data_IF_510176749159
#
_entry.id   IF_510176749159
#
_cell.length_a   1.000
_cell.length_b   1.000
_cell.length_c   1.000
_cell.angle_alpha   90.00
_cell.angle_beta   90.00
_cell.angle_gamma   90.00
#
_symmetry.space_group_name_H-M   'P 1'
#
loop_
_entity.id
_entity.type
_entity.pdbx_description
1 polymer ?
#
# COMPACT_ATOMS: atom_id res chain seq x y z
N UNK A 1 -20.50 24.15 -5.86
CA UNK A 1 -19.32 23.40 -6.18
C UNK A 1 -19.35 22.62 -7.84
N UNK A 2 -20.07 22.34 -8.26
CA UNK A 2 -20.44 21.92 -9.59
C UNK A 2 -19.40 21.00 -10.30
N UNK A 3 -19.21 20.12 -9.10
CA UNK A 3 -18.01 18.52 -9.47
C UNK A 3 -19.17 18.01 -9.69
N UNK A 4 -18.70 16.92 -11.25
CA UNK A 4 -19.69 15.72 -11.47
C UNK A 4 -19.58 14.47 -10.66
N UNK A 5 -19.81 14.69 -9.37
CA UNK A 5 -19.50 13.71 -8.58
C UNK A 5 -20.92 13.48 -7.34
N UNK A 6 -21.14 11.86 -7.60
CA UNK A 6 -22.66 11.77 -6.80
C UNK A 6 -21.80 10.91 -5.55
N UNK A 7 -22.69 11.16 -4.24
CA UNK A 7 -22.03 10.37 -3.37
C UNK A 7 -22.65 9.46 -2.41
N UNK A 8 -22.91 8.33 -2.43
CA UNK A 8 -23.19 7.22 -1.68
C UNK A 8 -22.81 7.20 -0.73
N UNK A 9 -23.49 7.26 1.02
CA UNK A 9 -23.17 8.00 1.92
C UNK A 9 -23.52 6.34 2.85
N UNK A 10 -22.22 5.50 3.27
CA UNK A 10 -21.96 4.77 4.32
C UNK A 10 -21.77 4.75 5.29
N UNK A 11 -22.27 4.69 6.48
CA UNK A 11 -21.65 5.02 7.86
C UNK A 11 -21.60 6.47 8.28
N UNK A 12 -21.87 7.47 7.66
CA UNK A 12 -21.58 8.88 7.81
C UNK A 12 -21.83 9.90 8.74
N UNK A 13 -22.49 9.19 9.90
CA UNK A 13 -22.52 9.72 11.02
C UNK A 13 -21.41 10.00 12.21
N UNK A 14 -20.93 10.32 12.38
CA UNK A 14 -19.82 10.63 13.45
C UNK A 14 -20.13 9.91 15.07
N UNK A 15 -20.06 9.09 15.54
CA UNK A 15 -20.30 8.49 15.98
C UNK A 15 -19.29 7.75 16.99
N UNK A 16 -18.82 7.98 18.24
CA UNK A 16 -17.41 7.49 18.54
C UNK A 16 -17.85 6.13 19.65
N UNK A 17 -19.31 5.71 19.41
CA UNK A 17 -19.46 3.96 20.29
C UNK A 17 -18.99 3.31 19.05
N UNK A 18 -18.69 3.93 18.20
CA UNK A 18 -18.45 2.83 16.65
C UNK A 18 -19.44 1.16 16.24
N UNK A 19 -20.55 2.08 16.27
CA UNK A 19 -21.82 1.20 16.23
C UNK A 19 -21.65 0.10 15.33
N UNK A 20 -21.28 0.17 13.90
CA UNK A 20 -20.61 -0.61 13.07
C UNK A 20 -19.26 -1.37 13.27
N UNK A 21 -18.46 -1.19 14.21
CA UNK A 21 -17.23 -1.48 14.51
C UNK A 21 -15.91 -0.29 14.19
N UNK A 22 -14.99 -0.37 14.90
CA UNK A 22 -13.27 0.39 14.75
C UNK A 22 -13.16 0.46 13.58
N UNK A 23 -12.89 2.13 12.92
CA UNK A 23 -12.79 1.92 11.42
C UNK A 23 -11.65 1.78 11.15
N UNK A 24 -11.14 0.41 10.36
CA UNK A 24 -9.90 -0.03 10.16
C UNK A 24 -10.07 -0.59 8.90
N UNK A 25 -10.21 -0.18 7.69
CA UNK A 25 -10.37 -0.90 5.93
C UNK A 25 -8.92 -1.63 5.66
N UNK A 26 -8.06 -1.36 6.50
CA UNK A 26 -6.86 -2.58 6.06
C UNK A 26 -7.15 -3.66 6.48
N UNK A 27 -8.08 -4.11 7.92
CA UNK A 27 -8.81 -5.27 8.39
C UNK A 27 -10.02 -6.11 6.83
N UNK A 28 -9.49 -7.25 6.34
CA UNK A 28 -10.56 -7.85 5.45
C UNK A 28 -12.16 -7.80 5.84
N UNK A 29 -12.44 -8.03 7.42
CA UNK A 29 -13.39 -7.69 7.93
C UNK A 29 -14.57 -6.03 7.96
N UNK A 30 -13.32 -5.16 7.47
CA UNK A 30 -13.73 -4.00 7.79
C UNK A 30 -13.95 -3.48 6.21
N UNK A 31 -14.33 -4.38 5.18
CA UNK A 31 -13.99 -4.29 4.13
C UNK A 31 -15.69 -3.92 3.33
N UNK A 32 -16.30 -5.10 3.68
CA UNK A 32 -17.55 -5.59 3.45
C UNK A 32 -18.34 -4.69 3.03
N UNK A 33 -18.68 -3.54 3.77
CA UNK A 33 -19.71 -2.60 3.51
C UNK A 33 -19.40 -1.80 2.18
N UNK A 34 -18.36 -1.09 2.17
CA UNK A 34 -17.57 -0.53 1.06
C UNK A 34 -17.89 -0.87 -0.35
N UNK A 35 -17.44 -2.18 -0.16
CA UNK A 35 -17.88 -3.49 -1.28
C UNK A 35 -18.85 -3.55 -2.21
N UNK A 36 -19.74 -3.62 -0.55
CA UNK A 36 -21.22 -4.27 -0.83
C UNK A 36 -22.01 -2.62 -2.22
N UNK A 37 -21.76 -1.79 -1.62
CA UNK A 37 -22.69 -0.48 -1.70
C UNK A 37 -21.80 -0.19 -3.00
N UNK A 38 -20.44 -0.70 -3.63
CA UNK A 38 -20.33 0.16 -4.54
C UNK A 38 -20.84 -1.26 -5.72
N UNK A 39 -21.00 -2.34 -5.60
CA UNK A 39 -21.73 -3.44 -6.18
C UNK A 39 -22.91 -3.35 -6.33
N UNK A 40 -24.14 -2.69 -5.40
CA UNK A 40 -25.81 -2.56 -5.36
C UNK A 40 -25.59 -1.10 -5.77
N UNK A 41 -24.61 0.03 -5.67
CA UNK A 41 -25.23 1.21 -6.76
C UNK A 41 -24.44 1.49 -7.57
N UNK A 42 -23.48 0.51 -8.23
CA UNK A 42 -22.75 1.05 -9.81
C UNK A 42 -21.82 1.79 -9.63
N UNK A 43 -21.45 1.65 -8.45
CA UNK A 43 -20.38 3.46 -8.37
C UNK A 43 -19.06 3.15 -8.96
N UNK A 44 -18.51 4.26 -9.38
CA UNK A 44 -17.13 4.11 -10.78
C UNK A 44 -15.87 4.07 -9.67
N UNK A 45 -15.76 3.84 -8.24
CA UNK A 45 -15.03 3.79 -7.34
C UNK A 45 -15.59 3.79 -5.74
N UNK A 46 -15.40 2.93 -4.83
CA UNK A 46 -15.17 2.75 -3.15
C UNK A 46 -14.39 3.80 -2.71
N UNK A 47 -15.15 4.44 -1.46
CA UNK A 47 -13.52 5.14 -0.34
C UNK A 47 -13.79 4.72 0.65
N UNK A 48 -12.61 4.21 1.83
CA UNK A 48 -13.24 4.04 3.00
C UNK A 48 -12.22 4.90 4.01
N UNK A 49 -12.34 5.31 4.98
CA UNK A 49 -11.08 5.76 6.02
C UNK A 49 -11.01 5.47 7.47
N UNK A 50 -10.12 5.11 8.03
CA UNK A 50 -9.98 5.12 9.55
C UNK A 50 -10.57 6.63 10.10
N UNK A 51 -10.49 5.83 11.52
CA UNK A 51 -11.45 7.42 12.56
C UNK A 51 -10.93 8.68 12.07
N UNK A 52 -9.63 8.81 12.45
CA UNK A 52 -9.12 10.31 12.12
C UNK A 52 -9.24 10.61 10.24
N UNK A 53 -9.39 10.16 9.67
CA UNK A 53 -9.32 9.99 7.52
C UNK A 53 -8.14 10.76 7.88
N UNK A 54 -6.87 10.70 7.89
CA UNK A 54 -5.69 10.10 7.72
C UNK A 54 -5.08 9.41 6.27
N UNK A 55 -5.69 8.14 6.57
CA UNK A 55 -5.85 7.54 5.42
C UNK A 55 -6.95 6.81 4.68
N UNK A 56 -6.72 6.31 3.37
CA UNK A 56 -7.41 6.23 2.54
C UNK A 56 -7.38 5.42 1.80
N UNK A 57 -8.58 4.52 1.58
CA UNK A 57 -8.43 2.72 1.24
C UNK A 57 -9.85 3.37 -0.45
N UNK A 58 -9.02 2.50 -1.16
CA UNK A 58 -10.05 2.71 -2.61
C UNK A 58 -10.21 1.09 -2.74
N UNK A 59 -11.42 1.07 -3.62
CA UNK A 59 -11.99 -0.06 -4.15
C UNK A 59 -12.59 -0.06 -5.57
N UNK A 60 -12.31 -0.74 -6.37
CA UNK A 60 -12.67 -0.33 -7.90
C UNK A 60 -13.86 -0.47 -7.75
N UNK A 61 -14.34 -0.26 -9.64
CA UNK A 61 -15.82 -0.36 -10.01
C UNK A 61 -16.69 -1.86 -9.37
N UNK A 62 -15.61 -2.74 -9.16
CA UNK A 62 -15.85 -4.21 -9.19
C UNK A 62 -16.17 -4.32 -7.84
N UNK A 63 -16.22 -3.59 -7.11
CA UNK A 63 -15.61 -3.60 -5.35
C UNK A 63 -14.58 -4.19 -4.64
N UNK A 64 -13.94 -4.21 -5.43
CA UNK A 64 -12.46 -5.14 -5.14
C UNK A 64 -11.50 -3.83 -4.37
N UNK A 65 -10.94 -4.01 -3.42
CA UNK A 65 -10.29 -3.30 -2.55
C UNK A 65 -8.62 -3.20 -3.35
N UNK A 66 -8.25 -2.30 -3.15
CA UNK A 66 -6.98 -2.26 -3.76
C UNK A 66 -6.21 -1.83 -3.34
N UNK A 67 -5.07 -2.50 -2.94
CA UNK A 67 -3.88 -2.31 -2.05
C UNK A 67 -3.04 -1.36 -2.42
N UNK A 68 -3.02 -0.30 -1.20
CA UNK A 68 -2.12 0.93 -1.25
C UNK A 68 -1.33 0.82 -2.10
N UNK A 69 -0.62 -0.41 -1.79
CA UNK A 69 1.07 -0.30 -2.56
C UNK A 69 0.86 0.13 -3.97
N UNK A 70 -0.44 -0.15 -5.14
CA UNK A 70 -1.02 -0.03 -6.24
C UNK A 70 -0.83 1.44 -6.56
N UNK A 71 -1.76 1.92 -5.79
CA UNK A 71 -1.93 3.34 -5.27
C UNK A 71 -0.84 4.34 -5.01
N UNK A 72 0.46 3.75 -4.34
CA UNK A 72 1.20 4.58 -4.57
C UNK A 72 2.28 4.81 -6.16
N UNK A 73 1.83 3.76 -6.12
CA UNK A 73 2.77 3.76 -7.82
C UNK A 73 1.73 5.02 -9.06
N UNK A 74 0.75 4.39 -8.81
CA UNK A 74 -0.22 5.16 -9.81
C UNK A 74 -0.49 6.70 -9.34
N UNK A 75 -0.27 7.45 -7.59
CA UNK A 75 -0.53 8.95 -7.62
C UNK A 75 1.02 9.14 -8.10
N UNK A 76 2.44 8.27 -7.99
CA UNK A 76 3.66 8.74 -8.28
C UNK A 76 3.40 9.22 -9.79
N UNK A 77 2.97 8.07 -10.23
CA UNK A 77 2.86 8.74 -11.92
C UNK A 77 2.32 9.60 -12.13
N UNK A 78 1.43 10.32 -12.13
CA UNK A 78 0.72 11.50 -11.44
C UNK A 78 1.51 12.38 -11.25
N UNK A 79 1.55 12.78 -10.33
CA UNK A 79 3.23 13.61 -9.58
C UNK A 79 3.87 13.49 -10.71
N UNK A 80 4.80 13.04 -11.71
CA UNK A 80 5.29 12.73 -12.08
C UNK A 80 5.31 13.32 -13.36
N UNK A 81 4.16 13.32 -14.23
CA UNK A 81 4.10 13.73 -15.23
C UNK A 81 3.19 15.62 -14.82
N UNK A 82 3.48 15.70 -13.87
CA UNK A 82 3.27 17.59 -13.51
C UNK A 82 4.85 17.80 -13.19
N UNK A 83 5.68 17.18 -12.42
CA UNK A 83 6.86 17.66 -11.58
C UNK A 83 8.03 16.52 -12.31
N UNK A 84 8.20 16.65 -13.99
CA UNK A 84 9.39 15.64 -14.17
C UNK A 84 10.38 15.50 -13.77
N UNK A 85 11.34 14.65 -13.19
CA UNK A 85 12.51 14.25 -12.34
C UNK A 85 12.39 14.51 -11.31
N UNK A 86 11.35 14.44 -10.31
CA UNK A 86 10.83 14.39 -8.97
C UNK A 86 11.14 13.72 -8.39
N UNK A 87 11.62 13.19 -7.11
CA UNK A 87 11.73 12.34 -6.01
C UNK A 87 10.84 12.19 -5.25
N UNK A 88 10.26 10.47 -5.20
CA UNK A 88 9.27 10.14 -4.78
C UNK A 88 9.82 9.27 -3.29
N UNK A 89 9.04 9.64 -2.31
CA UNK A 89 9.37 8.28 -1.18
C UNK A 89 8.73 7.03 -0.89
N UNK A 90 9.18 6.13 -0.88
CA UNK A 90 8.50 4.61 -0.45
C UNK A 90 9.01 4.25 0.59
N UNK A 91 8.59 2.97 0.71
CA UNK A 91 8.59 2.56 2.48
C UNK A 91 9.58 0.25 1.38
N UNK A 92 9.83 0.28 2.38
CA UNK A 92 10.81 -1.04 2.26
C UNK A 92 9.69 -2.37 1.74
N UNK A 93 8.24 -2.24 2.37
CA UNK A 93 7.72 -3.49 2.55
C UNK A 93 7.22 -4.11 1.12
N UNK A 94 7.08 -3.15 0.24
CA UNK A 94 6.25 -3.81 -1.20
C UNK A 94 7.32 -2.63 -1.87
N UNK A 95 8.31 -2.69 -3.12
CA UNK A 95 8.98 -2.01 -3.85
C UNK A 95 9.06 -2.06 -5.18
N UNK A 96 9.05 -3.20 -5.58
CA UNK A 96 9.33 -3.62 -6.95
C UNK A 96 8.46 -2.26 -8.09
N UNK A 97 6.73 -2.24 -7.79
CA UNK A 97 6.11 -1.65 -8.74
C UNK A 97 6.19 0.02 -8.59
N UNK A 98 6.50 0.37 -7.53
CA UNK A 98 6.79 1.91 -6.86
C UNK A 98 8.01 1.79 -8.09
N UNK A 99 9.19 1.50 -7.34
CA UNK A 99 10.30 1.71 -8.02
C UNK A 99 10.38 1.79 -9.92
N UNK A 100 9.63 0.55 -10.40
CA UNK A 100 9.35 0.56 -11.96
C UNK A 100 8.26 1.62 -11.97
N UNK A 101 7.56 2.01 -11.55
CA UNK A 101 6.40 3.51 -11.97
C UNK A 101 7.48 4.49 -12.20
N UNK A 102 7.78 4.80 -11.02
CA UNK A 102 8.70 6.20 -10.63
C UNK A 102 9.78 6.24 -11.53
N UNK A 103 10.54 5.11 -11.96
CA UNK A 103 11.90 4.96 -12.94
C UNK A 103 11.40 5.42 -14.56
N UNK A 104 9.87 4.49 -14.86
CA UNK A 104 9.23 4.50 -15.91
C UNK A 104 9.13 6.10 -16.11
N UNK A 105 8.74 6.65 -15.15
CA UNK A 105 8.09 8.21 -15.38
C UNK A 105 9.01 9.23 -15.30
N UNK A 106 10.63 8.69 -15.31
CA UNK A 106 11.66 9.31 -15.43
C UNK A 106 11.87 10.42 -13.76
N UNK A 107 11.30 10.04 -12.73
CA UNK A 107 11.62 10.40 -11.44
C UNK A 107 12.85 9.16 -10.81
N UNK A 108 12.60 9.76 -9.05
CA UNK A 108 14.12 8.90 -8.70
C UNK A 108 13.18 8.33 -7.10
N UNK A 109 13.19 7.17 -7.20
CA UNK A 109 12.69 6.48 -6.30
C UNK A 109 13.28 6.34 -4.96
N UNK A 110 12.89 6.75 -3.68
CA UNK A 110 14.10 7.30 -3.09
C UNK A 110 13.16 6.61 -1.53
N UNK A 111 13.92 4.97 -1.40
CA UNK A 111 13.38 4.04 0.17
C UNK A 111 13.43 4.64 1.05
N UNK A 112 12.75 4.72 2.22
CA UNK A 112 12.71 5.16 3.76
C UNK A 112 12.08 4.12 4.19
N UNK A 113 12.58 4.07 5.78
CA UNK A 113 11.95 3.48 6.60
C UNK A 113 10.21 3.51 6.85
N UNK A 114 9.51 2.86 7.21
CA UNK A 114 8.51 2.61 7.36
C UNK A 114 7.89 3.91 8.78
N UNK A 115 6.71 4.52 8.74
CA UNK A 115 6.60 5.09 9.71
C UNK A 115 6.72 6.69 9.18
N UNK A 116 5.27 7.43 9.82
CA UNK A 116 4.93 8.86 8.85
C UNK A 116 6.14 10.07 9.48
N UNK A 117 7.14 9.33 10.52
CA UNK A 117 8.47 10.33 11.06
C UNK A 117 9.64 10.08 10.31
N UNK A 118 9.38 8.89 9.60
CA UNK A 118 10.72 8.62 9.39
C UNK A 118 10.56 9.22 7.33
N UNK A 119 9.19 8.96 6.90
CA UNK A 119 8.64 9.50 5.91
C UNK A 119 8.81 11.06 5.41
N UNK A 120 7.90 11.97 6.36
CA UNK A 120 7.93 13.07 6.71
C UNK A 120 10.20 13.84 6.37
N UNK A 121 10.34 13.05 7.46
CA UNK A 121 11.74 13.65 7.36
C UNK A 121 12.79 13.37 6.03
N UNK A 122 12.82 12.40 5.47
CA UNK A 122 13.02 11.64 4.33
C UNK A 122 12.64 12.68 3.23
N UNK A 123 11.85 12.91 2.68
CA UNK A 123 10.79 13.89 1.87
C UNK A 123 11.33 15.44 1.93
N UNK A 124 11.80 15.55 3.68
CA UNK A 124 11.89 17.49 3.52
C UNK A 124 13.50 17.30 2.97
N UNK A 125 14.21 16.24 3.44
CA UNK A 125 15.97 16.07 3.26
C UNK A 125 16.18 16.13 1.57
N UNK A 126 15.33 15.30 1.40
CA UNK A 126 15.29 15.49 -0.10
C UNK A 126 15.01 16.24 -1.02
N UNK A 127 14.11 16.77 -0.57
CA UNK A 127 12.47 18.03 -1.30
C UNK A 127 11.99 16.85 -2.49
N UNK A 128 11.13 15.97 -1.84
CA UNK A 128 10.21 14.93 -2.23
C UNK A 128 8.86 15.63 -2.86
N UNK A 129 8.00 15.35 -3.77
CA UNK A 129 7.15 15.91 -4.55
C UNK A 129 5.92 15.12 -3.83
N UNK A 130 6.37 13.66 -3.89
CA UNK A 130 5.26 13.16 -3.18
C UNK A 130 5.91 11.48 -2.22
N UNK A 131 5.34 11.36 -1.33
CA UNK A 131 5.70 10.08 -0.66
C UNK A 131 4.20 9.18 -0.25
N UNK A 132 4.73 8.09 -0.01
CA UNK A 132 3.37 6.82 -0.28
C UNK A 132 3.98 5.43 0.70
N UNK A 133 3.10 5.42 1.41
CA UNK A 133 3.21 3.87 2.75
C UNK A 133 2.14 2.83 1.62
N UNK A 134 2.68 1.69 1.93
CA UNK A 134 1.64 0.91 1.46
C UNK A 134 0.73 0.59 1.59
N UNK A 135 0.44 0.87 3.73
CA UNK A 135 -0.42 1.13 4.69
C UNK A 135 -1.12 2.39 4.86
N UNK A 136 -1.69 2.81 3.36
CA UNK A 136 -2.88 3.86 2.64
C UNK A 136 -2.29 5.47 3.75
N UNK A 137 -1.40 5.38 3.80
CA UNK A 137 -0.83 7.31 4.41
C UNK A 137 -0.11 7.48 3.23
N UNK A 138 -0.39 8.74 2.35
CA UNK A 138 -0.19 9.66 1.65
C UNK A 138 0.44 11.35 1.73
N UNK A 139 1.87 11.26 1.62
CA UNK A 139 2.43 12.60 2.17
C UNK A 139 2.93 13.39 0.96
N UNK A 140 2.42 14.96 1.18
CA UNK A 140 2.62 15.49 -0.01
C UNK A 140 3.26 16.98 0.63
N UNK A 141 4.69 17.20 -0.48
CA UNK A 141 5.01 18.35 -0.42
C UNK A 141 4.65 19.38 0.25
N UNK A 142 3.70 20.02 -1.10
CA UNK A 142 2.64 21.27 -0.48
C UNK A 142 1.49 21.43 0.22
N UNK A 143 1.28 19.84 0.65
CA UNK A 143 0.20 19.92 1.96
C UNK A 143 1.70 19.87 3.13
N UNK A 144 2.40 20.43 3.33
CA UNK A 144 3.62 21.16 4.56
C UNK A 144 4.49 19.06 4.62
N UNK A 145 4.36 18.88 4.01
CA UNK A 145 4.94 17.23 3.52
C UNK A 145 3.77 16.19 5.04
N UNK A 146 3.15 17.09 5.00
CA UNK A 146 1.73 15.50 5.89
C UNK A 146 1.28 14.94 5.11
N UNK A 147 0.13 13.58 5.28
CA UNK A 147 -0.46 13.21 4.96
C UNK A 147 -1.99 13.19 5.10
N UNK A 148 -2.61 13.05 4.15
CA UNK A 148 -3.76 13.30 4.08
C UNK A 148 -4.67 11.71 3.45
N UNK A 149 -6.00 11.80 4.08
CA UNK A 149 -6.51 10.86 3.34
C UNK A 149 -7.56 11.59 2.57
N UNK A 150 -7.87 12.91 2.26
CA UNK A 150 -8.77 13.61 1.43
C UNK A 150 -8.06 13.75 0.07
N UNK A 151 -6.49 13.99 0.04
CA UNK A 151 -6.02 14.31 -1.32
C UNK A 151 -5.83 13.24 -1.92
N UNK A 152 -5.51 12.05 -1.72
CA UNK A 152 -6.04 10.91 -2.76
C UNK A 152 -6.81 10.57 -3.72
N UNK A 153 -8.33 10.47 -2.70
CA UNK A 153 -9.20 10.07 -3.34
C UNK A 153 -9.77 11.26 -4.58
N UNK A 154 -9.86 12.29 -4.47
CA UNK A 154 -9.24 13.30 -5.11
C UNK A 154 -8.71 13.49 -6.25
N UNK A 155 -7.35 12.97 -6.43
CA UNK A 155 -6.79 12.81 -7.57
C UNK A 155 -7.04 11.34 -8.04
N UNK A 156 -7.38 10.59 -7.81
CA UNK A 156 -7.70 9.26 -8.14
C UNK A 156 -9.14 9.53 -8.78
N UNK A 157 -9.91 10.03 -8.40
CA UNK A 157 -11.45 10.58 -9.11
C UNK A 157 -10.93 11.46 -10.46
N UNK A 158 -10.03 12.85 -10.14
CA UNK A 158 -9.64 13.14 -11.18
C UNK A 158 -9.06 12.30 -12.49
N UNK A 159 -8.16 11.66 -12.13
CA UNK A 159 -7.83 10.36 -13.30
C UNK A 159 -8.25 9.91 -14.04
N UNK A 160 -9.48 9.10 -12.62
CA UNK A 160 -10.29 7.85 -13.90
C UNK A 160 -11.12 9.13 -14.51
N UNK A 161 -11.71 10.04 -14.28
CA UNK A 161 -12.23 11.41 -15.17
C UNK A 161 -11.19 11.79 -16.35
N UNK A 162 -9.90 12.16 -16.39
CA UNK A 162 -9.16 12.28 -17.54
C UNK A 162 -9.22 11.62 -18.20
N UNK A 163 -8.44 10.58 -17.56
CA UNK A 163 -8.38 9.05 -18.27
C UNK A 163 -9.32 8.17 -19.26
N UNK A 164 -10.50 8.50 -18.76
CA UNK A 164 -11.61 7.86 -19.26
C UNK A 164 -11.28 6.17 -18.90
N UNK A 165 -10.82 5.78 -17.72
CA UNK A 165 -10.49 4.36 -17.56
C UNK A 165 -11.12 3.80 -16.09
N UNK A 166 -11.44 2.71 -15.74
CA UNK A 166 -11.65 2.87 -14.40
C UNK A 166 -10.90 2.80 -13.38
N UNK A 167 -10.88 2.34 -12.61
CA UNK A 167 -10.07 2.33 -11.53
C UNK A 167 -9.35 1.33 -11.37
N UNK A 168 -10.23 0.18 -11.64
CA UNK A 168 -10.01 -1.46 -11.76
C UNK A 168 -8.30 -1.14 -13.13
N UNK A 169 -9.30 -0.53 -13.97
CA UNK A 169 -8.34 -0.68 -15.26
C UNK A 169 -7.18 0.25 -15.06
N UNK A 170 -6.90 1.31 -14.25
CA UNK A 170 -5.32 1.92 -14.36
C UNK A 170 -4.72 1.25 -13.47
N UNK A 171 -5.02 0.31 -12.42
CA UNK A 171 -4.05 -0.69 -11.62
C UNK A 171 -3.64 -1.67 -12.21
N UNK A 172 -4.38 -2.26 -13.13
CA UNK A 172 -4.62 -3.64 -13.59
C UNK A 172 -3.18 -4.06 -14.04
N UNK A 173 -2.55 -3.82 -15.05
CA UNK A 173 -1.25 -3.91 -15.55
C UNK A 173 0.22 -4.34 -14.50
N UNK A 174 -0.53 -2.86 -13.51
CA UNK A 174 0.57 -3.11 -12.13
C UNK A 174 0.10 -4.12 -11.41
N UNK A 175 -0.90 -4.14 -11.01
CA UNK A 175 -1.10 -5.77 -10.18
C UNK A 175 -0.88 -6.57 -10.93
N UNK A 176 -0.59 -7.06 -12.43
CA UNK A 176 -0.19 -8.29 -13.33
C UNK A 176 1.15 -8.32 -13.31
N UNK A 177 1.80 -7.38 -12.78
CA UNK A 177 3.62 -7.31 -13.13
C UNK A 177 3.97 -7.64 -11.79
N UNK A 178 3.33 -7.17 -10.99
CA UNK A 178 3.88 -7.39 -9.62
C UNK A 178 3.09 -7.38 -8.45
N UNK A 179 2.29 -9.02 -8.83
CA UNK A 179 1.42 -9.08 -7.70
C UNK A 179 1.74 -9.47 -6.26
N UNK A 180 1.01 -8.54 -5.28
CA UNK A 180 1.62 -8.81 -3.88
C UNK A 180 0.67 -9.16 -2.84
N UNK A 181 0.96 -10.22 -1.81
CA UNK A 181 -0.10 -10.84 -0.77
C UNK A 181 -0.61 -9.86 -0.20
N UNK A 182 -0.74 -8.55 -0.22
CA UNK A 182 -1.09 -7.72 1.12
C UNK A 182 -0.64 -7.97 2.21
N UNK A 183 -0.90 -7.21 3.31
CA UNK A 183 0.12 -7.28 4.85
C UNK A 183 -0.88 -8.45 5.48
N UNK A 184 0.13 -9.53 5.91
CA UNK A 184 -0.58 -10.37 6.85
C UNK A 184 0.10 -10.71 7.63
N UNK A 185 -0.28 -10.59 9.14
CA UNK A 185 -0.13 -9.97 10.42
C UNK A 185 -0.31 -11.41 11.18
N UNK A 186 1.01 -11.32 11.63
CA UNK A 186 0.82 -12.95 12.45
C UNK A 186 1.19 -12.75 13.78
N UNK A 187 0.30 -13.55 14.94
CA UNK A 187 0.94 -13.09 16.30
C UNK A 187 1.73 -14.00 16.67
N UNK A 188 3.05 -13.87 17.09
CA UNK A 188 3.85 -15.10 17.61
C UNK A 188 4.74 -14.98 18.95
N UNK A 189 5.04 -16.07 19.58
CA UNK A 189 5.06 -15.89 21.13
C UNK A 189 6.74 -15.54 20.81
N UNK A 190 7.54 -15.73 19.43
CA UNK A 190 9.01 -15.57 20.26
C UNK A 190 8.66 -15.14 18.01
N UNK A 191 8.38 -13.63 18.02
CA UNK A 191 8.88 -13.03 16.87
C UNK A 191 10.39 -13.40 16.34
N UNK A 192 11.32 -12.93 16.94
CA UNK A 192 12.41 -13.28 16.89
C UNK A 192 13.52 -14.03 15.80
N UNK A 193 12.87 -15.32 17.08
CA UNK A 193 13.08 -16.60 16.99
C UNK A 193 12.69 -16.98 15.70
N UNK A 194 11.49 -16.72 15.07
CA UNK A 194 10.89 -16.68 13.95
C UNK A 194 11.60 -16.25 12.40
N UNK A 195 11.63 -14.80 12.60
CA UNK A 195 12.29 -14.23 12.08
C UNK A 195 13.83 -14.59 11.38
N UNK A 196 14.61 -15.45 12.18
CA UNK A 196 16.36 -15.99 12.43
C UNK A 196 16.08 -17.19 11.66
N UNK A 197 14.91 -18.32 11.63
CA UNK A 197 14.77 -19.27 11.27
C UNK A 197 14.49 -18.69 9.72
N UNK A 198 13.29 -17.91 9.58
CA UNK A 198 13.20 -17.66 8.25
C UNK A 198 14.62 -17.17 7.40
N UNK A 199 15.26 -16.45 7.87
CA UNK A 199 16.47 -16.14 7.18
C UNK A 199 17.17 -16.76 7.28
N UNK A 200 17.65 -17.81 7.62
CA UNK A 200 18.33 -19.51 7.73
C UNK A 200 18.20 -20.31 6.86
N UNK A 201 16.58 -20.41 6.65
CA UNK A 201 16.26 -20.93 5.31
C UNK A 201 16.14 -20.36 4.13
N UNK A 202 16.43 -19.01 3.96
CA UNK A 202 16.67 -18.72 2.53
C UNK A 202 17.75 -18.06 2.37
N UNK A 203 18.71 -18.53 3.53
CA UNK A 203 19.85 -17.59 2.98
C UNK A 203 20.58 -17.98 2.16
N UNK A 204 21.08 -18.97 1.65
CA UNK A 204 21.91 -19.74 0.34
C UNK A 204 20.77 -18.74 -0.70
N UNK A 205 19.72 -18.62 -1.06
CA UNK A 205 19.01 -18.80 -2.27
C UNK A 205 18.81 -17.22 -2.88
N UNK A 206 19.61 -16.44 -1.83
CA UNK A 206 19.47 -14.87 -1.49
C UNK A 206 20.57 -14.01 -2.09
N UNK A 207 19.81 -12.62 -3.08
CA UNK A 207 20.17 -12.35 -3.81
C UNK A 207 20.92 -10.49 -3.08
N UNK A 208 20.37 -10.28 -2.21
CA UNK A 208 20.34 -9.64 -1.34
C UNK A 208 19.68 -9.31 -0.14
N UNK A 209 20.34 -8.95 0.98
CA UNK A 209 19.37 -8.51 2.16
C UNK A 209 19.15 -7.33 2.36
N UNK A 210 18.13 -6.61 2.96
CA UNK A 210 18.51 -5.44 3.45
C UNK A 210 17.62 -5.73 4.80
N UNK A 211 18.03 -4.30 5.15
CA UNK A 211 17.62 -4.15 6.82
C UNK A 211 17.30 -2.92 7.56
N UNK A 212 17.04 -2.22 6.55
CA UNK A 212 16.44 -1.04 6.33
C UNK A 212 15.05 -0.86 7.53
N UNK A 213 14.12 -1.74 7.36
CA UNK A 213 13.15 -2.12 8.62
C UNK A 213 12.62 -3.39 8.52
N UNK A 214 13.44 -3.93 9.36
CA UNK A 214 13.09 -5.83 9.77
C UNK A 214 13.85 -6.29 9.03
N UNK A 215 13.56 -7.50 8.29
CA UNK A 215 14.51 -8.22 7.16
C UNK A 215 13.46 -7.90 5.94
N UNK A 216 13.99 -7.83 4.99
CA UNK A 216 13.83 -7.64 3.95
C UNK A 216 15.40 -8.66 2.71
N UNK A 217 14.85 -9.97 2.30
CA UNK A 217 15.41 -10.34 0.67
C UNK A 217 14.69 -10.68 -0.28
N UNK A 218 15.41 -10.23 -1.15
CA UNK A 218 15.23 -10.66 -2.51
C UNK A 218 16.32 -11.68 -3.21
N UNK A 219 15.31 -12.13 -4.04
CA UNK A 219 15.56 -13.24 -4.93
C UNK A 219 15.56 -12.89 -6.95
N UNK A 220 15.38 -13.72 -7.53
CA UNK A 220 15.73 -13.37 -9.07
C UNK A 220 14.11 -13.44 -9.44
N UNK A 221 12.69 -13.78 -8.90
CA UNK A 221 11.90 -13.19 -9.48
C UNK A 221 11.04 -13.41 -7.86
N UNK A 222 10.90 -13.07 -6.84
CA UNK A 222 9.91 -13.07 -5.83
C UNK A 222 11.12 -12.09 -4.55
N UNK A 223 10.58 -11.15 -3.90
CA UNK A 223 11.20 -10.97 -2.24
C UNK A 223 10.07 -10.70 -1.55
N UNK A 224 10.50 -10.48 -0.10
CA UNK A 224 9.34 -10.64 1.02
C UNK A 224 9.80 -9.45 1.76
N UNK A 225 9.63 -8.94 2.72
CA UNK A 225 10.06 -8.43 3.79
C UNK A 225 9.24 -8.27 5.03
N UNK A 226 9.74 -8.62 6.35
CA UNK A 226 9.09 -9.35 7.94
C UNK A 226 9.26 -7.87 8.84
N UNK A 227 8.53 -7.93 9.21
CA UNK A 227 8.84 -6.42 10.29
C UNK A 227 7.88 -6.63 11.37
N UNK A 228 8.69 -6.80 12.86
CA UNK A 228 8.10 -6.72 13.65
C UNK A 228 7.21 -5.63 14.24
N UNK A 229 5.69 -5.88 14.87
CA UNK A 229 5.44 -4.27 15.23
C UNK A 229 6.10 -3.97 16.45
N UNK A 230 6.21 -2.98 16.73
CA UNK A 230 6.93 -2.07 17.64
C UNK A 230 6.39 -2.26 19.22
N UNK A 231 5.00 -2.22 19.27
CA UNK A 231 4.04 -2.60 19.77
C UNK A 231 3.24 -3.57 20.45
N UNK A 232 3.18 -4.52 19.62
CA UNK A 232 2.75 -6.04 19.76
C UNK A 232 3.56 -6.87 19.46
N UNK A 233 3.18 -8.38 19.92
CA UNK A 233 4.20 -9.46 19.34
C UNK A 233 4.09 -9.80 18.20
N UNK A 234 3.13 -9.06 17.15
CA UNK A 234 3.40 -9.16 15.82
C UNK A 234 4.36 -9.42 14.57
N UNK A 235 4.42 -10.35 13.80
CA UNK A 235 5.48 -10.29 12.82
C UNK A 235 4.27 -9.99 11.51
N UNK A 236 4.50 -8.95 10.51
CA UNK A 236 4.36 -8.74 9.31
C UNK A 236 4.60 -8.79 8.57
N UNK A 237 4.30 -9.67 7.63
CA UNK A 237 4.57 -10.04 6.39
C UNK A 237 4.19 -9.50 4.80
N UNK A 238 5.29 -9.43 3.97
CA UNK A 238 4.55 -8.83 3.11
C UNK A 238 5.45 -9.31 1.82
N UNK A 239 4.86 -9.99 0.82
CA UNK A 239 5.58 -10.50 -0.62
C UNK A 239 5.17 -10.32 -1.81
N UNK A 240 5.91 -10.40 -2.57
CA UNK A 240 5.58 -9.62 -4.19
C UNK A 240 6.79 -10.82 -4.96
N UNK A 241 6.03 -10.87 -5.70
CA UNK A 241 6.95 -12.02 -7.07
C UNK A 241 6.79 -10.39 -8.54
N UNK A 242 7.77 -11.17 -9.80
CA UNK A 242 7.69 -10.86 -10.95
C UNK A 242 6.70 -11.20 -12.16
N UNK A 243 5.48 -10.81 -11.81
CA UNK A 243 4.56 -11.21 -13.17
C UNK A 243 4.21 -12.88 -12.67
N UNK A 244 3.91 -13.39 -11.19
CA UNK A 244 3.80 -14.81 -11.05
C UNK A 244 2.87 -14.61 -9.91
N UNK A 245 2.25 -15.18 -9.72
CA UNK A 245 1.02 -15.31 -9.35
C UNK A 245 1.08 -16.23 -7.82
N UNK A 246 1.06 -17.76 -8.78
CA UNK A 246 1.20 -18.67 -8.16
C UNK A 246 3.03 -18.73 -7.22
N UNK A 247 3.87 -17.89 -7.93
CA UNK A 247 5.00 -17.76 -6.82
C UNK A 247 4.90 -17.30 -5.42
N UNK A 248 4.46 -16.21 -6.33
CA UNK A 248 3.94 -15.24 -4.58
C UNK A 248 3.45 -15.87 -3.26
N UNK A 249 1.93 -16.87 -3.93
CA UNK A 249 1.31 -17.06 -3.02
C UNK A 249 1.93 -18.68 -2.54
N UNK A 250 2.81 -19.41 -3.61
CA UNK A 250 3.48 -20.64 -2.74
C UNK A 250 4.58 -20.32 -1.71
N UNK A 251 5.53 -19.13 -2.40
CA UNK A 251 6.23 -17.81 -1.14
C UNK A 251 5.83 -17.84 0.07
N UNK A 252 4.57 -17.03 0.06
CA UNK A 252 3.80 -16.79 1.68
C UNK A 252 3.44 -17.57 1.81
N UNK A 253 3.18 -18.64 1.25
CA UNK A 253 2.51 -19.89 2.45
C UNK A 253 3.95 -20.88 2.82
N UNK A 254 4.88 -20.86 2.53
CA UNK A 254 6.22 -20.98 2.84
C UNK A 254 6.76 -20.47 4.08
N UNK A 255 6.77 -18.48 3.86
CA UNK A 255 6.97 -18.18 4.73
C UNK A 255 6.27 -18.06 6.09
N UNK A 256 5.07 -18.76 5.94
CA UNK A 256 3.67 -18.58 7.09
C UNK A 256 4.19 -19.96 7.61
N UNK A 257 4.44 -20.73 7.39
CA UNK A 257 4.21 -21.87 7.45
C UNK A 257 5.86 -21.90 8.95
N UNK A 258 7.23 -21.32 8.43
CA UNK A 258 8.52 -21.17 9.01
C UNK A 258 7.82 -20.14 10.17
N UNK A 259 7.10 -19.34 9.93
CA UNK A 259 7.15 -18.45 10.81
C UNK A 259 5.83 -18.91 12.22
N UNK A 260 5.58 -19.88 11.69
CA UNK A 260 4.74 -20.39 12.79
C UNK A 260 5.03 -21.70 13.39
N UNK A 261 6.63 -22.23 13.29
CA UNK A 261 6.90 -23.37 13.59
C UNK A 261 7.83 -22.99 14.92
#
# INVERSE_FOLDING_TARGET
LGAPVEFIKIHNTPDGTFPNGIPNPLLPECRDDTRKAVIEHGADMGIAFDGDFDRCFLFDEKGQFIEGYYIVGLLAEAFLEKHPGAKIIHDPRLTWNTEAVVTAAGGTPVMSKTGHAFIKERMRTEDAIYGGEMSAHHYFRDFAYCDSGMIPWLLVAELVCLKGQSLGELVRDRMAAFPASGEINSRLAEPAAAITRVEAHFAEEAQAVDRTDGLSMSFANWRFNLRSSNTEPVVRLNVESRGDIPLMEARTRTLLALLNQ
#
